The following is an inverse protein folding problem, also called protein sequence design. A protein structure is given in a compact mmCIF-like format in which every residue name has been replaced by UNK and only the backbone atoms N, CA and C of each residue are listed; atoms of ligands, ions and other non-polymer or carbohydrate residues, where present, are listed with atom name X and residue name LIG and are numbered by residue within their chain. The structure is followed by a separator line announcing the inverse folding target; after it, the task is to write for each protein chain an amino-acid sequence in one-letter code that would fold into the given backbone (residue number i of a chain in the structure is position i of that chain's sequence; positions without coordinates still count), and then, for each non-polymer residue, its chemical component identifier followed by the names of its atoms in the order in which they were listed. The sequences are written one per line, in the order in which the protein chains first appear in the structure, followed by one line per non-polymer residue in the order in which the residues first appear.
data_IF_341524014097
#
_entry.id   IF_341524014097
#
_cell.length_a   1.000
_cell.length_b   1.000
_cell.length_c   1.000
_cell.angle_alpha   90.00
_cell.angle_beta   90.00
_cell.angle_gamma   90.00
#
_symmetry.space_group_name_H-M   'P 1'
#
loop_
_entity.id
_entity.type
_entity.pdbx_description
1 polymer ?
#
# COMPACT_ATOMS: atom_id res chain seq x y z
N UNK A 1 9.22 -27.51 -43.15
CA UNK A 1 7.92 -27.04 -42.61
C UNK A 1 8.10 -26.91 -41.29
N UNK A 2 7.34 -26.31 -40.28
CA UNK A 2 7.75 -25.84 -39.01
C UNK A 2 7.11 -27.04 -37.78
N UNK A 3 7.37 -27.22 -37.09
CA UNK A 3 6.65 -26.09 -35.56
C UNK A 3 7.96 -25.27 -34.97
N UNK A 4 7.92 -23.86 -34.62
CA UNK A 4 8.30 -23.09 -33.54
C UNK A 4 7.44 -23.04 -32.23
N UNK A 5 7.82 -23.65 -31.06
CA UNK A 5 6.90 -23.94 -29.70
C UNK A 5 7.01 -22.84 -29.66
N UNK A 6 6.01 -21.54 -29.62
CA UNK A 6 5.53 -20.41 -28.98
C UNK A 6 5.63 -21.23 -27.09
N UNK A 7 6.70 -21.12 -26.71
CA UNK A 7 6.03 -20.79 -24.59
C UNK A 7 5.71 -19.91 -24.25
N UNK A 8 4.07 -20.01 -24.09
CA UNK A 8 3.68 -19.03 -23.77
C UNK A 8 4.06 -18.52 -22.18
N UNK A 9 4.67 -17.64 -21.88
CA UNK A 9 5.48 -17.50 -20.01
C UNK A 9 4.20 -17.07 -19.89
N UNK A 10 2.98 -17.83 -19.07
CA UNK A 10 2.69 -17.56 -18.11
C UNK A 10 3.17 -16.80 -16.64
N UNK A 11 3.25 -15.25 -16.94
CA UNK A 11 3.52 -14.23 -16.45
C UNK A 11 2.14 -14.43 -15.60
N UNK A 12 2.51 -14.72 -13.94
CA UNK A 12 1.46 -14.95 -13.10
C UNK A 12 1.20 -13.62 -12.78
N UNK A 13 0.42 -12.66 -13.34
CA UNK A 13 -0.34 -11.20 -12.77
C UNK A 13 -0.43 -11.26 -11.29
N UNK A 14 -0.08 -11.17 -10.68
CA UNK A 14 -0.08 -11.17 -9.13
C UNK A 14 -1.60 -10.44 -9.04
N UNK A 15 -2.58 -11.20 -8.42
CA UNK A 15 -3.85 -10.48 -8.38
C UNK A 15 -3.73 -8.96 -7.87
N UNK A 16 -4.26 -8.10 -7.98
CA UNK A 16 -4.50 -7.08 -7.29
C UNK A 16 -5.08 -7.13 -6.05
N UNK A 17 -4.97 -6.71 -4.89
CA UNK A 17 -5.69 -6.93 -3.58
C UNK A 17 -6.93 -6.33 -3.36
N UNK A 18 -8.23 -6.94 -2.89
CA UNK A 18 -9.48 -6.21 -2.51
C UNK A 18 -9.48 -5.12 -1.86
N UNK A 19 -10.72 -4.61 -1.52
CA UNK A 19 -10.48 -3.68 -0.55
C UNK A 19 -10.90 -4.74 1.32
N UNK A 20 -11.59 -5.34 1.08
CA UNK A 20 -11.24 -6.18 2.28
C UNK A 20 -9.89 -6.34 2.89
N UNK A 21 -8.91 -7.38 1.81
CA UNK A 21 -7.37 -7.27 2.03
C UNK A 21 -6.60 -6.42 2.44
N UNK A 22 -7.04 -4.88 1.54
CA UNK A 22 -6.50 -3.90 2.28
C UNK A 22 -6.82 -3.39 4.08
N UNK A 23 -8.24 -3.74 3.93
CA UNK A 23 -8.49 -3.53 5.27
C UNK A 23 -8.03 -4.03 6.03
N UNK A 24 -8.04 -5.41 6.01
CA UNK A 24 -7.79 -6.64 6.98
C UNK A 24 -5.72 -6.14 7.39
N UNK A 25 -5.09 -5.56 6.28
CA UNK A 25 -3.30 -5.74 6.40
C UNK A 25 -3.71 -4.63 6.86
N UNK A 26 -4.20 -3.32 7.08
CA UNK A 26 -4.09 -2.00 7.88
C UNK A 26 -4.65 -2.47 9.20
N UNK A 27 -5.52 -3.16 9.73
CA UNK A 27 -5.91 -3.44 10.69
C UNK A 27 -4.85 -3.88 11.33
N UNK A 28 -3.39 -4.37 11.18
CA UNK A 28 -2.45 -4.99 11.44
C UNK A 28 -1.24 -4.47 11.16
N UNK A 29 -1.05 -3.57 10.72
CA UNK A 29 -0.15 -2.43 10.22
C UNK A 29 0.36 -1.76 11.18
N UNK A 30 2.25 -1.79 10.78
CA UNK A 30 2.45 -1.31 12.36
C UNK A 30 2.92 0.34 12.17
N UNK A 31 2.89 1.02 12.86
CA UNK A 31 2.93 2.85 12.81
C UNK A 31 4.39 2.49 12.31
N UNK A 32 4.48 3.30 11.47
CA UNK A 32 6.41 3.82 11.06
C UNK A 32 6.77 4.93 11.69
N UNK A 33 8.09 5.15 12.08
CA UNK A 33 8.27 5.94 13.04
C UNK A 33 8.78 7.81 13.18
N UNK A 34 9.12 7.67 10.60
CA UNK A 34 8.92 8.79 10.17
C UNK A 34 7.44 9.13 9.54
N UNK A 35 7.46 10.40 8.92
CA UNK A 35 6.38 10.92 7.99
C UNK A 35 6.43 11.11 7.22
N UNK A 36 5.53 11.15 6.32
CA UNK A 36 5.74 10.90 4.54
C UNK A 36 4.78 12.42 4.41
N UNK A 37 5.44 13.29 3.72
CA UNK A 37 4.76 14.40 3.45
C UNK A 37 3.99 15.30 5.12
N UNK A 38 5.14 14.52 6.28
CA UNK A 38 3.86 15.31 6.99
C UNK A 38 2.52 14.92 8.07
N UNK A 39 2.64 13.70 7.13
CA UNK A 39 1.46 12.05 7.15
C UNK A 39 1.74 11.22 8.12
N UNK A 40 0.83 10.82 8.67
CA UNK A 40 1.41 9.33 9.63
C UNK A 40 1.53 8.30 8.82
N UNK A 41 2.21 7.10 8.68
CA UNK A 41 2.30 5.91 7.55
C UNK A 41 2.42 4.70 8.61
N UNK A 42 1.98 3.81 8.31
CA UNK A 42 2.02 2.37 8.67
C UNK A 42 2.43 1.62 7.86
N UNK A 43 2.98 0.53 8.38
CA UNK A 43 3.87 -1.07 7.50
C UNK A 43 2.43 -2.03 7.30
N UNK A 44 2.13 -2.41 6.62
CA UNK A 44 1.43 -3.58 6.31
C UNK A 44 2.26 -4.49 5.54
N UNK A 45 1.87 -6.05 5.61
CA UNK A 45 2.55 -6.88 4.69
C UNK A 45 2.15 -6.73 3.22
N UNK A 46 0.54 -5.93 2.62
CA UNK A 46 0.44 -5.88 1.39
C UNK A 46 1.41 -4.83 0.77
N UNK A 47 0.73 -3.47 1.65
CA UNK A 47 0.93 -2.07 1.37
C UNK A 47 1.29 -1.03 2.66
N UNK A 48 1.93 -0.20 1.96
CA UNK A 48 2.31 1.04 3.17
C UNK A 48 0.93 1.99 3.12
N UNK A 49 0.22 2.32 4.64
CA UNK A 49 -0.84 3.31 4.83
C UNK A 49 -0.75 4.99 5.11
N UNK A 50 -1.16 5.33 4.65
CA UNK A 50 -0.82 6.82 4.66
C UNK A 50 -1.94 8.10 5.21
N UNK A 51 -2.14 8.65 6.32
CA UNK A 51 -3.21 9.14 6.89
C UNK A 51 -3.68 9.69 6.15
N UNK A 52 -5.11 9.76 5.69
CA UNK A 52 -6.19 10.35 4.41
C UNK A 52 -6.60 11.50 5.22
N UNK A 53 -6.29 12.75 4.70
CA UNK A 53 -7.10 14.29 4.98
C UNK A 53 -8.52 14.15 4.79
N UNK A 54 -9.15 13.51 5.07
CA UNK A 54 -10.71 13.34 5.06
C UNK A 54 -11.23 14.37 6.14
N UNK A 55 -11.53 15.43 6.24
CA UNK A 55 -11.86 16.55 7.16
C UNK A 55 -12.77 16.01 7.72
N UNK A 56 -14.15 15.17 7.02
CA UNK A 56 -15.25 14.98 6.79
C UNK A 56 -15.52 13.42 7.54
N UNK A 57 -14.38 13.12 7.87
CA UNK A 57 -13.92 11.67 8.73
C UNK A 57 -13.88 12.06 9.95
N UNK A 58 -13.05 12.98 10.27
CA UNK A 58 -12.41 13.40 11.37
C UNK A 58 -13.76 14.26 12.39
N UNK A 59 -15.09 14.47 11.82
CA UNK A 59 -15.50 15.20 12.26
C UNK A 59 -16.89 13.96 12.56
N UNK A 60 -16.80 13.31 11.84
CA UNK A 60 -18.12 12.13 12.62
C UNK A 60 -17.56 10.76 12.82
N UNK A 61 -16.04 10.91 13.51
CA UNK A 61 -15.36 10.17 14.50
C UNK A 61 -14.42 10.36 14.61
N UNK A 62 -13.53 10.79 15.66
CA UNK A 62 -12.14 11.49 15.90
C UNK A 62 -11.21 10.33 15.54
N UNK A 63 -11.81 9.29 16.03
CA UNK A 63 -11.01 7.75 16.65
C UNK A 63 -10.91 6.92 15.06
N UNK A 64 -11.25 7.20 13.96
CA UNK A 64 -11.63 6.83 12.77
C UNK A 64 -11.02 7.38 11.90
N UNK A 65 -9.62 6.67 11.67
CA UNK A 65 -8.25 7.23 11.18
C UNK A 65 -8.58 6.37 9.52
N UNK A 66 -8.63 7.45 8.63
CA UNK A 66 -9.02 7.17 7.12
C UNK A 66 -7.67 7.09 6.54
N UNK A 67 -7.43 5.53 5.92
CA UNK A 67 -5.88 5.92 5.30
C UNK A 67 -6.03 5.30 3.77
N UNK A 68 -5.66 6.17 3.14
CA UNK A 68 -4.56 5.83 1.42
C UNK A 68 -3.66 4.60 1.55
N UNK A 69 -3.97 3.52 0.74
CA UNK A 69 -3.41 1.99 0.65
C UNK A 69 -2.37 2.64 -0.91
N UNK A 70 -1.07 2.55 -0.33
CA UNK A 70 0.20 2.26 -1.51
C UNK A 70 0.83 1.31 -1.36
N UNK A 71 -0.02 0.62 -3.01
CA UNK A 71 1.00 -1.06 -3.36
C UNK A 71 1.92 -0.85 -4.06
N UNK A 72 3.17 -1.18 -3.45
CA UNK A 72 4.13 -1.15 -4.37
C UNK A 72 4.13 -1.82 -5.94
N UNK A 73 3.08 -2.61 -6.44
CA UNK A 73 2.86 -2.66 -7.36
C UNK A 73 2.33 -1.67 -8.25
N UNK A 74 1.67 -0.46 -7.74
CA UNK A 74 0.72 0.55 -8.66
C UNK A 74 2.10 1.58 -8.50
N UNK A 75 2.92 2.24 -7.91
CA UNK A 75 4.12 3.17 -7.38
C UNK A 75 5.38 2.98 -8.02
N UNK A 76 5.89 3.66 -8.50
CA UNK A 76 7.59 4.21 -8.58
C UNK A 76 8.52 3.81 -7.54
N UNK A 77 9.41 2.84 -7.41
CA UNK A 77 10.43 2.31 -6.74
C UNK A 77 11.01 3.79 -5.84
N UNK A 78 11.10 5.28 -6.25
CA UNK A 78 11.36 6.24 -5.39
C UNK A 78 10.21 6.68 -4.77
N UNK A 79 8.84 6.61 -5.08
CA UNK A 79 8.00 6.79 -3.96
C UNK A 79 7.65 6.11 -3.17
N UNK A 80 7.84 3.92 -3.10
CA UNK A 80 7.99 3.45 -2.06
C UNK A 80 9.31 3.82 -1.22
N UNK A 81 10.18 4.01 -1.91
CA UNK A 81 11.64 4.42 -1.40
C UNK A 81 11.57 5.47 0.22
N UNK A 82 10.13 6.19 -0.20
CA UNK A 82 9.87 7.36 1.26
C UNK A 82 9.45 6.74 1.51
N UNK A 83 8.35 6.02 1.68
CA UNK A 83 7.16 5.11 2.74
C UNK A 83 8.90 4.07 3.67
N UNK A 84 9.60 3.51 2.72
CA UNK A 84 10.44 2.59 3.44
C UNK A 84 11.86 2.98 4.04
N UNK A 85 11.99 4.46 4.21
CA UNK A 85 12.56 4.92 4.68
C UNK A 85 11.98 5.64 6.02
N UNK A 86 10.40 6.24 6.13
CA UNK A 86 9.47 6.49 7.24
C UNK A 86 9.44 5.05 8.29
N UNK A 87 9.93 4.01 7.58
CA UNK A 87 9.49 2.87 8.83
C UNK A 87 10.49 2.18 8.38
N UNK A 88 12.19 2.59 8.33
CA UNK A 88 13.38 2.15 8.90
C UNK A 88 13.78 3.17 9.82
N UNK A 89 14.26 2.61 11.58
CA UNK A 89 14.21 3.32 12.29
C UNK A 89 15.92 3.69 11.92
#
# INVERSE_FOLDING_TARGET
MLPVIFAAALAAAAAQPTVEDLQADFETARPCPGLVDGRSVWEGKKAFFVSSYTKQAAELDPDLVGADAVLRADNSPDVIGEFEAACSP
#
